data_IF_921474745220
#
_entry.id   IF_921474745220
#
_cell.length_a   1.000
_cell.length_b   1.000
_cell.length_c   1.000
_cell.angle_alpha   90.00
_cell.angle_beta   90.00
_cell.angle_gamma   90.00
#
_symmetry.space_group_name_H-M   'P 1'
#
loop_
_entity.id
_entity.type
_entity.pdbx_description
1 polymer ?
#
# COMPACT_ATOMS: atom_id res chain seq x y z
N UNK A 1 43.36 19.36 -0.71
CA UNK A 1 43.47 18.33 -1.54
C UNK A 1 43.71 16.81 -0.75
N UNK A 2 42.20 16.59 -0.66
CA UNK A 2 40.98 15.85 -1.47
C UNK A 2 41.66 14.29 -1.75
N UNK A 3 40.33 13.97 -1.13
CA UNK A 3 40.16 12.62 -0.83
C UNK A 3 38.88 12.16 -1.03
N UNK A 4 38.41 11.99 -1.96
CA UNK A 4 36.57 11.52 -2.12
C UNK A 4 36.94 10.31 -1.96
N UNK A 5 35.91 9.38 -1.02
CA UNK A 5 36.01 7.83 -0.89
C UNK A 5 35.49 7.46 -2.46
N UNK A 6 36.20 6.69 -2.73
CA UNK A 6 35.33 5.99 -4.45
C UNK A 6 34.29 4.78 -4.11
N UNK A 7 33.46 5.38 -3.56
CA UNK A 7 31.88 4.68 -3.66
C UNK A 7 30.87 4.77 -4.70
N UNK A 8 31.63 3.99 -5.93
CA UNK A 8 30.90 4.24 -7.53
C UNK A 8 29.55 2.95 -7.21
N UNK A 9 28.73 3.10 -7.27
CA UNK A 9 27.30 2.52 -7.45
C UNK A 9 26.50 2.14 -6.37
N UNK A 10 26.88 1.66 -5.28
CA UNK A 10 25.86 1.25 -4.38
C UNK A 10 25.12 2.47 -3.68
N UNK A 11 25.70 3.55 -3.48
CA UNK A 11 25.04 4.46 -2.98
C UNK A 11 23.11 5.38 -3.28
N UNK A 12 23.69 5.12 -4.39
CA UNK A 12 21.84 5.40 -5.25
C UNK A 12 20.62 4.28 -5.14
N UNK A 13 21.03 3.00 -4.50
CA UNK A 13 20.27 2.25 -4.29
C UNK A 13 19.31 2.84 -2.77
N UNK A 14 19.79 2.92 -1.51
CA UNK A 14 19.51 3.09 -0.84
C UNK A 14 18.49 4.56 -0.48
N UNK A 15 18.54 5.14 -1.71
CA UNK A 15 17.98 6.52 -1.34
C UNK A 15 16.88 6.22 -1.95
N UNK A 16 16.45 5.49 -3.17
CA UNK A 16 15.57 4.99 -3.75
C UNK A 16 14.45 3.92 -2.85
N UNK A 17 15.22 2.87 -2.06
CA UNK A 17 14.46 2.25 -1.16
C UNK A 17 14.00 2.86 0.05
N UNK A 18 14.58 4.24 -0.06
CA UNK A 18 14.30 4.83 1.18
C UNK A 18 13.09 5.95 1.08
N UNK A 19 12.65 6.52 -0.55
CA UNK A 19 11.57 6.81 -0.80
C UNK A 19 10.20 6.17 -0.65
N UNK A 20 10.33 4.62 -0.74
CA UNK A 20 9.75 4.60 -1.18
C UNK A 20 8.86 3.69 0.30
N UNK A 21 8.96 4.37 1.26
CA UNK A 21 8.73 4.43 2.97
C UNK A 21 8.11 5.53 3.22
N UNK A 22 7.36 6.28 2.57
CA UNK A 22 7.32 7.67 3.89
C UNK A 22 5.24 7.80 3.61
N UNK A 23 5.43 7.21 2.99
CA UNK A 23 3.51 7.46 2.72
C UNK A 23 2.38 6.09 2.89
N UNK A 24 2.79 5.16 3.98
CA UNK A 24 2.03 3.89 3.94
C UNK A 24 0.41 3.83 3.09
N UNK A 25 0.15 3.04 2.11
CA UNK A 25 -0.54 3.13 2.34
C UNK A 25 -1.72 2.08 2.51
N UNK A 26 -2.99 1.96 2.67
CA UNK A 26 -3.65 0.73 3.32
C UNK A 26 -5.24 0.53 2.31
N UNK A 27 -5.40 -0.42 2.35
CA UNK A 27 -6.36 -0.98 1.54
C UNK A 27 -7.46 -1.43 2.54
N UNK A 28 -8.86 -0.51 2.66
CA UNK A 28 -9.89 -1.13 3.01
C UNK A 28 -10.55 -2.21 2.08
N UNK A 29 -10.82 -3.81 1.88
CA UNK A 29 -11.67 -4.12 1.42
C UNK A 29 -12.05 -5.37 2.03
N UNK A 30 -13.55 -6.07 1.42
CA UNK A 30 -13.95 -7.13 1.97
C UNK A 30 -12.59 -8.65 1.28
N UNK A 31 -12.98 -9.70 2.43
CA UNK A 31 -11.89 -10.98 1.82
C UNK A 31 -12.78 -11.45 0.84
N UNK A 32 -12.73 -10.95 -0.19
CA UNK A 32 -12.42 -11.96 -1.36
C UNK A 32 -11.87 -10.78 -2.92
N UNK A 33 -11.76 -11.37 -4.02
CA UNK A 33 -11.12 -10.68 -4.89
C UNK A 33 -12.02 -9.46 -5.88
N UNK A 34 -13.15 -9.82 -6.38
CA UNK A 34 -14.22 -8.85 -6.78
C UNK A 34 -13.41 -7.32 -7.40
N UNK A 35 -14.01 -6.06 -6.76
CA UNK A 35 -13.27 -5.06 -7.24
C UNK A 35 -12.22 -4.50 -6.23
N UNK A 36 -11.69 -5.60 -5.50
CA UNK A 36 -10.29 -4.47 -4.51
C UNK A 36 -9.55 -5.44 -5.81
N UNK A 37 -9.38 -6.45 -6.45
CA UNK A 37 -8.45 -7.53 -6.84
C UNK A 37 -7.58 -6.19 -7.88
N UNK A 38 -8.68 -5.53 -8.69
CA UNK A 38 -7.66 -4.38 -9.15
C UNK A 38 -7.03 -3.43 -9.05
N UNK A 39 -7.12 -3.09 -7.73
CA UNK A 39 -5.93 -2.38 -6.48
C UNK A 39 -4.77 -2.71 -5.90
N UNK A 40 -5.25 -4.02 -6.22
CA UNK A 40 -3.84 -5.23 -5.72
C UNK A 40 -3.13 -5.25 -6.55
N UNK A 41 -3.63 -5.30 -8.04
CA UNK A 41 -2.47 -5.82 -9.15
C UNK A 41 -2.05 -4.34 -9.32
N UNK A 42 -2.44 -2.98 -9.53
CA UNK A 42 -1.94 -1.81 -9.42
C UNK A 42 -0.55 -1.63 -8.46
N UNK A 43 -1.32 -1.93 -6.88
CA UNK A 43 -0.25 -1.72 -6.56
C UNK A 43 1.18 -3.11 -6.58
N UNK A 44 0.72 -4.25 -7.18
CA UNK A 44 2.19 -4.90 -7.38
C UNK A 44 2.47 -4.84 -8.68
N UNK A 45 1.93 -4.25 -9.69
CA UNK A 45 2.69 -3.76 -10.81
C UNK A 45 3.82 -2.71 -10.53
N UNK A 46 3.18 -1.61 -9.76
CA UNK A 46 3.88 -0.25 -9.41
C UNK A 46 5.12 -0.86 -7.63
N UNK A 47 5.42 -2.40 -7.72
CA UNK A 47 6.32 -2.52 -6.73
C UNK A 47 5.96 -1.96 -5.45
N UNK A 48 4.58 -1.49 -5.00
CA UNK A 48 4.45 -0.51 -4.07
C UNK A 48 3.97 -1.16 -2.82
N UNK A 49 4.38 -0.81 -1.60
CA UNK A 49 3.96 -1.62 0.02
C UNK A 49 2.75 -1.20 0.30
N UNK A 50 1.82 -1.87 0.49
CA UNK A 50 0.70 -1.71 1.30
C UNK A 50 0.12 -2.44 1.96
N UNK A 51 -0.45 -1.43 3.42
CA UNK A 51 -1.34 -2.69 4.27
C UNK A 51 -2.45 -3.18 3.68
N UNK A 52 -3.83 -4.44 3.93
CA UNK A 52 -4.68 -4.66 3.90
C UNK A 52 -5.41 -4.86 4.98
N UNK A 53 -6.33 -4.34 5.34
CA UNK A 53 -7.25 -4.75 6.06
C UNK A 53 -8.45 -5.09 5.77
N UNK A 54 -8.48 -6.24 5.62
CA UNK A 54 -9.67 -7.62 4.82
C UNK A 54 -11.29 -7.74 5.97
N UNK A 55 -11.44 -7.44 5.51
CA UNK A 55 -13.29 -7.12 6.42
C UNK A 55 -14.26 -8.10 5.60
N UNK A 56 -14.25 -9.52 7.16
CA UNK A 56 -15.24 -10.25 6.64
C UNK A 56 -17.11 -10.06 6.46
N UNK A 57 -17.22 -9.77 5.00
CA UNK A 57 -18.60 -9.93 5.06
C UNK A 57 -19.52 -10.08 5.45
N UNK A 58 -19.90 -11.04 6.53
CA UNK A 58 -20.79 -11.35 6.96
C UNK A 58 -21.19 -10.70 8.53
N UNK A 59 -19.89 -11.18 9.09
CA UNK A 59 -19.83 -10.26 10.73
C UNK A 59 -19.31 -9.15 10.72
N UNK A 60 -17.96 -8.72 10.09
CA UNK A 60 -17.42 -7.41 10.27
C UNK A 60 -17.97 -5.77 9.53
N UNK A 61 -18.42 -6.85 8.25
CA UNK A 61 -19.08 -5.30 7.11
C UNK A 61 -20.72 -4.73 7.58
N UNK A 62 -21.58 -4.96 8.29
CA UNK A 62 -22.55 -4.80 8.56
C UNK A 62 -22.08 -3.49 9.11
N UNK A 63 -21.13 -3.53 10.54
CA UNK A 63 -20.44 -2.73 11.75
C UNK A 63 -19.66 -1.36 10.97
N UNK A 64 -19.11 -1.87 10.14
CA UNK A 64 -17.92 -1.25 9.87
C UNK A 64 -18.19 -0.41 8.20
N UNK A 65 -19.58 -0.65 7.86
CA UNK A 65 -19.69 0.09 6.56
C UNK A 65 -19.87 1.63 6.90
N UNK A 66 -20.34 1.67 8.81
CA UNK A 66 -20.44 3.33 8.72
C UNK A 66 -19.17 4.43 9.28
N UNK A 67 -17.83 3.35 9.09
CA UNK A 67 -16.86 4.11 9.69
C UNK A 67 -16.41 4.22 8.09
N UNK A 68 -16.66 4.24 6.95
CA UNK A 68 -16.38 5.16 5.35
C UNK A 68 -17.45 6.13 5.11
N UNK A 69 -16.61 6.84 5.21
CA UNK A 69 -17.39 8.29 3.98
C UNK A 69 -18.71 8.21 3.20
N UNK A 70 -18.24 7.16 2.57
CA UNK A 70 -19.36 6.87 1.48
C UNK A 70 -20.53 5.37 1.76
N UNK A 71 -19.75 4.57 2.86
CA UNK A 71 -20.47 3.53 3.04
C UNK A 71 -20.31 2.26 2.11
N UNK A 72 -19.12 2.47 1.79
CA UNK A 72 -18.65 1.41 0.30
C UNK A 72 -17.02 1.00 0.20
N UNK A 73 -16.69 -0.31 -0.43
CA UNK A 73 -15.21 -0.74 -0.27
C UNK A 73 -15.38 -1.01 -1.39
N UNK A 74 -14.10 -0.57 -2.41
CA UNK A 74 -12.39 -0.16 -1.51
C UNK A 74 -12.56 1.00 -1.66
N UNK A 75 -12.06 1.13 -0.53
CA UNK A 75 -11.05 2.32 0.00
C UNK A 75 -9.83 2.38 0.41
N UNK A 76 -8.76 3.18 -0.47
CA UNK A 76 -7.33 3.46 -0.28
C UNK A 76 -7.22 4.87 0.26
N UNK A 77 -6.43 4.69 1.76
CA UNK A 77 -5.88 5.42 2.58
C UNK A 77 -4.19 5.83 2.16
#
# INVERSE_FOLDING_TARGET
RGALPTCHTHCLIDATLYFRSTMGYKLHYLDLRARGEPVRWLLKVLDQAYTEDRIDIFTQWPQRKKDFEFEVTPVLE
#
